data_IF_238484295519
#
_entry.id   IF_238484295519
#
_cell.length_a   1.000
_cell.length_b   1.000
_cell.length_c   1.000
_cell.angle_alpha   90.00
_cell.angle_beta   90.00
_cell.angle_gamma   90.00
#
_symmetry.space_group_name_H-M   'P 1'
#
loop_
_entity.id
_entity.type
_entity.pdbx_description
1 polymer ?
#
# COMPACT_ATOMS: atom_id res chain seq x y z
N UNK A 1 -35.27 27.18 -29.96
CA UNK A 1 -35.25 26.09 -30.81
C UNK A 1 -34.17 25.91 -31.64
N UNK A 2 -33.02 25.64 -31.16
CA UNK A 2 -31.44 25.48 -31.46
C UNK A 2 -31.20 24.44 -31.58
N UNK A 3 -31.82 23.38 -32.27
CA UNK A 3 -31.26 21.97 -32.21
C UNK A 3 -30.13 21.91 -32.13
N UNK A 4 -29.49 20.63 -31.11
CA UNK A 4 -28.87 19.08 -31.57
C UNK A 4 -28.07 19.07 -32.87
N UNK A 5 -27.01 19.77 -32.82
CA UNK A 5 -25.97 19.20 -33.89
C UNK A 5 -24.92 18.68 -33.31
N UNK A 6 -25.41 17.10 -32.61
CA UNK A 6 -24.35 16.70 -32.16
C UNK A 6 -23.69 16.02 -33.45
N UNK A 7 -22.35 16.65 -33.30
CA UNK A 7 -21.16 16.56 -33.93
C UNK A 7 -21.17 14.89 -34.38
N UNK A 8 -21.37 14.68 -35.93
CA UNK A 8 -21.33 13.14 -36.78
C UNK A 8 -19.66 12.80 -36.37
N UNK A 9 -18.88 13.55 -36.51
CA UNK A 9 -17.47 13.22 -36.98
C UNK A 9 -17.22 12.52 -34.93
N UNK A 10 -17.57 13.16 -34.23
CA UNK A 10 -17.31 12.50 -32.97
C UNK A 10 -17.78 11.12 -32.53
N UNK A 11 -18.80 10.73 -33.32
CA UNK A 11 -19.95 9.41 -32.91
C UNK A 11 -18.72 8.62 -34.12
N UNK A 12 -18.26 8.77 -35.42
CA UNK A 12 -18.04 7.74 -36.05
C UNK A 12 -16.22 7.65 -35.46
N UNK A 13 -15.24 9.07 -34.85
CA UNK A 13 -14.20 8.75 -33.89
C UNK A 13 -14.48 7.45 -33.07
N UNK A 14 -15.86 7.55 -32.11
CA UNK A 14 -15.80 6.85 -31.37
C UNK A 14 -16.32 5.42 -31.64
N UNK A 15 -16.70 5.43 -32.90
CA UNK A 15 -17.02 3.95 -33.39
C UNK A 15 -15.54 3.08 -33.59
N UNK A 16 -14.60 3.73 -34.53
CA UNK A 16 -13.58 3.48 -35.06
C UNK A 16 -12.47 3.16 -33.89
N UNK A 17 -12.42 3.76 -32.64
CA UNK A 17 -11.65 3.54 -31.96
C UNK A 17 -12.31 2.63 -31.11
N UNK A 18 -13.46 2.24 -30.91
CA UNK A 18 -14.00 0.92 -30.18
C UNK A 18 -13.92 -0.19 -30.70
N UNK A 19 -13.47 -0.15 -32.50
CA UNK A 19 -13.27 -0.97 -33.30
C UNK A 19 -12.58 -1.66 -33.11
N UNK A 20 -11.06 -0.67 -32.95
CA UNK A 20 -10.00 -0.93 -32.80
C UNK A 20 -9.39 -1.79 -31.76
N UNK A 21 -9.77 -1.19 -30.62
CA UNK A 21 -9.70 -1.99 -29.10
C UNK A 21 -10.35 -2.95 -28.95
N UNK A 22 -11.68 -3.20 -29.49
CA UNK A 22 -12.03 -4.51 -29.85
C UNK A 22 -11.15 -5.51 -30.30
N UNK A 23 -10.75 -5.35 -31.87
CA UNK A 23 -9.71 -5.99 -32.64
C UNK A 23 -8.57 -6.07 -31.72
N UNK A 24 -7.69 -5.08 -31.67
CA UNK A 24 -6.57 -5.21 -30.53
C UNK A 24 -6.62 -6.51 -29.59
N UNK A 25 -7.95 -6.40 -28.03
CA UNK A 25 -8.05 -7.00 -27.62
C UNK A 25 -8.42 -8.66 -28.08
N UNK A 26 -8.86 -9.22 -29.21
CA UNK A 26 -8.94 -10.56 -29.69
C UNK A 26 -7.53 -10.88 -30.28
N UNK A 27 -7.02 -9.99 -31.08
CA UNK A 27 -5.39 -10.38 -30.84
C UNK A 27 -4.85 -10.85 -29.53
N UNK A 28 -4.75 -10.12 -28.48
CA UNK A 28 -4.39 -10.44 -27.25
C UNK A 28 -4.65 -11.38 -26.77
N UNK A 29 -6.21 -12.17 -26.66
CA UNK A 29 -6.28 -13.67 -26.31
C UNK A 29 -6.13 -14.43 -27.47
N UNK A 30 -5.88 -14.39 -28.50
CA UNK A 30 -5.15 -15.50 -29.64
C UNK A 30 -3.62 -15.33 -29.52
N UNK A 31 -2.70 -14.73 -29.04
CA UNK A 31 -1.65 -14.88 -28.31
C UNK A 31 -1.75 -15.08 -27.34
N UNK A 32 -2.07 -14.78 -26.22
CA UNK A 32 -2.41 -15.48 -24.78
C UNK A 32 -2.54 -17.31 -25.12
N UNK A 33 -3.73 -17.86 -25.78
CA UNK A 33 -4.22 -18.97 -26.15
C UNK A 33 -2.96 -19.76 -26.39
N UNK A 34 -2.18 -18.90 -27.73
CA UNK A 34 -0.73 -19.63 -28.22
C UNK A 34 -0.20 -20.02 -27.70
N UNK A 35 -0.04 -19.07 -26.32
CA UNK A 35 1.02 -18.87 -25.02
C UNK A 35 1.22 -20.22 -24.34
N UNK A 36 0.23 -20.31 -23.70
CA UNK A 36 -0.78 -21.29 -23.15
C UNK A 36 -0.15 -22.44 -24.04
N UNK A 37 -0.90 -22.81 -25.13
CA UNK A 37 -0.53 -24.38 -26.23
C UNK A 37 0.77 -24.52 -26.35
N UNK A 38 1.90 -23.37 -26.47
CA UNK A 38 3.50 -23.67 -26.38
C UNK A 38 3.81 -24.38 -24.66
N UNK A 39 3.04 -23.85 -23.64
CA UNK A 39 3.73 -24.00 -22.59
C UNK A 39 3.49 -25.31 -22.18
N UNK A 40 1.70 -25.69 -22.50
CA UNK A 40 1.68 -26.92 -22.20
C UNK A 40 1.74 -27.86 -22.87
N UNK A 41 2.55 -27.81 -24.39
CA UNK A 41 3.01 -29.15 -25.41
C UNK A 41 4.53 -28.97 -25.30
N UNK A 42 5.51 -27.78 -23.99
CA UNK A 42 6.67 -27.45 -23.88
C UNK A 42 8.04 -28.98 -23.92
N UNK A 43 7.26 -29.94 -22.80
CA UNK A 43 8.28 -30.80 -23.38
C UNK A 43 8.10 -31.83 -23.82
N UNK A 44 6.97 -31.63 -25.20
CA UNK A 44 7.07 -32.32 -26.65
C UNK A 44 8.50 -31.53 -28.02
N UNK A 45 8.69 -30.48 -27.20
CA UNK A 45 9.53 -29.74 -28.33
C UNK A 45 11.17 -30.28 -28.12
N UNK A 46 11.75 -29.91 -28.92
CA UNK A 46 13.25 -30.48 -29.12
C UNK A 46 13.60 -29.43 -28.04
N UNK A 47 14.81 -30.32 -27.72
CA UNK A 47 15.93 -29.49 -26.31
C UNK A 47 15.91 -28.51 -26.47
N UNK A 48 16.48 -27.77 -27.61
CA UNK A 48 16.70 -26.19 -27.87
C UNK A 48 16.28 -25.30 -27.75
N UNK A 49 14.57 -25.85 -28.26
CA UNK A 49 13.32 -24.98 -27.63
C UNK A 49 13.06 -25.15 -27.15
N UNK A 50 13.33 -26.14 -25.89
CA UNK A 50 12.33 -26.02 -24.32
C UNK A 50 13.53 -25.36 -23.30
N UNK A 51 14.40 -25.28 -23.95
CA UNK A 51 15.76 -24.18 -23.17
C UNK A 51 15.76 -22.97 -23.23
N UNK A 52 15.35 -22.76 -24.34
CA UNK A 52 14.62 -21.35 -24.96
C UNK A 52 13.47 -21.07 -24.09
N UNK A 53 12.35 -21.43 -24.61
CA UNK A 53 10.97 -21.04 -23.98
C UNK A 53 11.17 -21.12 -22.19
N UNK A 54 12.24 -22.23 -21.54
CA UNK A 54 12.38 -21.76 -19.99
C UNK A 54 13.31 -20.43 -20.29
N UNK A 55 13.80 -20.40 -20.82
CA UNK A 55 14.72 -18.78 -20.36
C UNK A 55 13.74 -17.71 -20.28
N UNK A 56 13.04 -17.45 -21.37
CA UNK A 56 11.75 -16.58 -21.87
C UNK A 56 11.13 -16.48 -20.81
N UNK A 57 10.34 -17.79 -20.49
CA UNK A 57 9.46 -17.73 -19.16
C UNK A 57 10.11 -17.22 -17.50
N UNK A 58 11.37 -17.89 -17.07
CA UNK A 58 11.88 -16.82 -16.36
C UNK A 58 12.45 -15.41 -16.58
N UNK A 59 12.79 -14.82 -17.21
CA UNK A 59 12.82 -13.59 -17.42
C UNK A 59 11.39 -12.91 -17.25
N UNK A 60 10.39 -13.55 -17.85
CA UNK A 60 8.98 -12.90 -17.89
C UNK A 60 8.55 -12.95 -16.63
N UNK A 61 8.68 -14.08 -16.12
CA UNK A 61 8.29 -14.25 -13.96
C UNK A 61 9.36 -13.02 -13.31
N UNK A 62 10.43 -13.15 -13.76
CA UNK A 62 11.35 -11.98 -13.10
C UNK A 62 11.10 -10.12 -12.94
N UNK A 63 11.58 -9.93 -14.72
CA UNK A 63 10.43 -8.59 -14.66
C UNK A 63 8.85 -8.41 -13.74
N UNK A 64 7.96 -9.75 -13.84
CA UNK A 64 6.80 -9.58 -13.58
C UNK A 64 6.81 -9.45 -12.30
N UNK A 65 7.89 -10.13 -11.27
CA UNK A 65 8.24 -10.12 -9.86
C UNK A 65 8.33 -8.74 -9.93
N UNK A 66 9.32 -8.37 -10.30
CA UNK A 66 9.96 -6.62 -9.89
C UNK A 66 9.03 -5.76 -10.49
N UNK A 67 8.18 -5.87 -11.51
CA UNK A 67 7.25 -5.00 -11.31
C UNK A 67 6.12 -5.17 -10.63
N UNK A 68 5.84 -6.13 -10.24
CA UNK A 68 5.32 -5.74 -8.55
C UNK A 68 5.54 -5.24 -7.25
N UNK A 69 6.96 -5.79 -7.47
CA UNK A 69 7.71 -5.20 -6.34
C UNK A 69 7.62 -3.75 -6.13
N UNK A 70 8.01 -3.13 -7.45
CA UNK A 70 8.29 -1.59 -7.82
C UNK A 70 6.71 -1.20 -7.32
N UNK A 71 5.60 -1.75 -8.02
CA UNK A 71 4.19 -1.32 -7.85
C UNK A 71 4.21 -1.20 -6.25
N UNK A 72 4.31 -1.86 -5.34
CA UNK A 72 4.37 -1.96 -3.95
C UNK A 72 4.99 -1.07 -3.12
N UNK A 73 6.20 -0.62 -3.37
CA UNK A 73 7.28 0.24 -3.31
C UNK A 73 6.63 1.66 -3.36
N UNK A 74 6.42 1.95 -4.61
CA UNK A 74 6.52 3.17 -5.30
C UNK A 74 5.59 3.97 -3.96
N UNK A 75 5.71 4.80 -3.60
CA UNK A 75 5.34 5.76 -2.67
C UNK A 75 5.89 7.37 -3.07
N UNK A 76 6.13 7.34 -4.85
CA UNK A 76 6.42 8.81 -5.08
C UNK A 76 5.37 9.50 -5.53
N UNK A 77 5.27 10.93 -5.34
CA UNK A 77 3.97 11.77 -5.86
C UNK A 77 4.49 12.47 -6.72
N UNK A 78 4.58 12.34 -7.86
CA UNK A 78 5.32 13.02 -8.87
C UNK A 78 4.16 13.93 -9.64
N UNK A 79 3.73 14.98 -9.75
CA UNK A 79 3.03 16.09 -9.89
C UNK A 79 1.76 15.80 -10.83
N UNK A 80 0.57 14.78 -10.14
CA UNK A 80 -0.50 14.10 -10.82
C UNK A 80 -0.24 12.37 -11.28
N UNK A 81 0.75 12.23 -10.83
CA UNK A 81 1.40 10.61 -11.38
C UNK A 81 1.79 9.83 -10.85
N UNK A 82 0.73 9.65 -9.69
CA UNK A 82 0.94 8.43 -8.21
C UNK A 82 0.83 6.99 -9.25
N UNK A 83 2.13 6.50 -8.97
CA UNK A 83 2.39 5.26 -10.39
C UNK A 83 2.71 3.69 -9.19
N UNK A 84 2.13 3.75 -7.78
CA UNK A 84 1.94 2.45 -6.59
C UNK A 84 0.50 2.46 -6.61
N UNK A 85 0.19 1.40 -5.90
CA UNK A 85 -1.45 1.28 -5.52
C UNK A 85 -2.50 2.48 -5.44
N UNK A 86 -3.19 2.18 -5.89
CA UNK A 86 -4.40 3.30 -5.81
C UNK A 86 -5.57 2.46 -5.37
N UNK A 87 -6.27 2.41 -4.70
CA UNK A 87 -7.75 2.11 -3.87
C UNK A 87 -8.64 2.71 -4.78
N UNK A 88 -8.31 3.52 -5.67
CA UNK A 88 -9.77 4.52 -6.59
C UNK A 88 -9.69 3.25 -8.07
N UNK A 89 -7.90 2.87 -8.09
CA UNK A 89 -7.90 2.20 -9.30
C UNK A 89 -8.20 0.56 -9.23
N UNK A 90 -7.37 0.41 -8.32
CA UNK A 90 -7.11 -1.45 -8.06
C UNK A 90 -8.34 -1.56 -6.66
N UNK A 91 -8.34 -2.64 -7.21
CA UNK A 91 -9.62 -3.84 -6.24
C UNK A 91 -8.35 -4.70 -5.33
N UNK A 92 -8.60 -4.59 -4.10
CA UNK A 92 -8.25 -5.74 -3.10
C UNK A 92 -7.63 -7.29 -3.53
N UNK A 93 -8.74 -7.68 -4.12
CA UNK A 93 -9.08 -9.02 -5.11
C UNK A 93 -7.49 -8.78 -5.72
N UNK A 94 -7.81 -7.88 -7.20
CA UNK A 94 -6.56 -8.20 -7.98
C UNK A 94 -5.35 -7.72 -7.59
N UNK A 95 -5.35 -6.94 -6.33
CA UNK A 95 -3.60 -6.82 -5.49
C UNK A 95 -3.38 -8.05 -4.84
N UNK A 96 -4.37 -8.72 -4.22
CA UNK A 96 -4.27 -10.39 -3.57
C UNK A 96 -3.88 -11.23 -5.00
N UNK A 97 -4.45 -11.47 -5.88
CA UNK A 97 -3.94 -11.96 -6.74
C UNK A 97 -3.07 -11.85 -7.44
N UNK A 98 -2.18 -11.12 -7.87
CA UNK A 98 -0.73 -10.94 -8.16
C UNK A 98 0.00 -11.18 -7.00
N UNK A 99 0.12 -11.15 -5.81
CA UNK A 99 0.96 -11.01 -4.80
C UNK A 99 1.22 -12.31 -4.08
N UNK A 100 -0.72 -13.17 -4.74
CA UNK A 100 -0.27 -14.25 -4.23
C UNK A 100 0.92 -15.08 -5.18
N UNK A 101 0.84 -14.89 -6.20
CA UNK A 101 1.64 -15.35 -7.73
C UNK A 101 3.28 -15.15 -6.86
N UNK A 102 3.35 -14.17 -6.10
CA UNK A 102 4.89 -13.57 -5.78
C UNK A 102 4.65 -13.23 -4.64
N UNK A 103 4.39 -14.20 -3.72
CA UNK A 103 4.25 -13.72 -2.27
C UNK A 103 5.99 -13.08 -1.49
N UNK A 104 7.22 -13.63 -2.27
CA UNK A 104 8.31 -13.48 -1.56
C UNK A 104 8.90 -11.91 -2.09
N UNK A 105 8.23 -11.24 -3.15
CA UNK A 105 8.06 -9.65 -2.65
C UNK A 105 7.81 -9.03 -1.67
N UNK A 106 6.85 -9.34 -0.92
CA UNK A 106 6.00 -8.61 0.39
C UNK A 106 7.88 -8.83 1.41
N UNK A 107 8.45 -9.63 1.44
CA UNK A 107 9.96 -9.17 2.13
C UNK A 107 10.98 -9.10 1.47
N UNK A 108 10.81 -8.38 0.39
CA UNK A 108 11.95 -7.83 -0.01
C UNK A 108 12.25 -6.41 -0.31
N UNK A 109 13.26 -6.06 0.75
CA UNK A 109 13.12 -4.26 1.49
C UNK A 109 13.65 -3.27 0.15
N UNK A 110 12.92 -2.29 0.19
CA UNK A 110 13.62 -1.38 -0.58
C UNK A 110 14.80 -0.84 -0.77
N UNK A 111 15.80 -0.95 -2.24
CA UNK A 111 16.83 -0.36 -2.29
C UNK A 111 17.93 0.48 -1.59
N UNK A 112 16.89 1.64 -1.42
CA UNK A 112 17.15 3.28 -0.86
C UNK A 112 17.53 3.25 -0.14
N UNK A 113 18.28 2.32 1.09
CA UNK A 113 18.94 2.53 1.96
C UNK A 113 17.78 2.51 3.01
N UNK A 114 16.72 3.12 2.96
CA UNK A 114 15.61 3.20 4.18
C UNK A 114 15.46 1.76 4.67
N UNK A 115 15.68 0.84 3.92
CA UNK A 115 15.48 -0.63 4.71
C UNK A 115 14.19 -1.36 4.72
N UNK A 116 13.00 -0.26 4.17
CA UNK A 116 11.41 -0.74 4.48
C UNK A 116 11.19 -1.46 4.07
N UNK A 117 10.30 -2.32 4.41
CA UNK A 117 9.47 -3.80 3.65
C UNK A 117 7.77 -2.87 2.95
N UNK A 118 7.69 -3.71 1.95
CA UNK A 118 6.33 -2.83 0.91
C UNK A 118 5.58 -2.36 2.12
N UNK A 119 4.80 -2.97 2.92
CA UNK A 119 3.73 -2.74 3.67
C UNK A 119 4.08 -1.52 4.53
N UNK A 120 5.35 -1.60 4.69
CA UNK A 120 5.83 0.02 5.22
C UNK A 120 5.29 1.37 4.93
N UNK A 121 5.93 1.29 3.59
CA UNK A 121 5.49 1.96 2.38
C UNK A 121 4.09 2.45 2.11
N UNK A 122 3.55 1.54 2.50
CA UNK A 122 1.64 2.01 1.61
C UNK A 122 1.71 2.62 2.73
N UNK A 123 1.75 2.82 4.21
CA UNK A 123 1.50 4.18 4.77
C UNK A 123 2.06 5.33 4.68
N UNK A 124 3.06 5.65 3.52
CA UNK A 124 4.02 6.72 3.30
C UNK A 124 3.88 6.76 1.94
N UNK A 125 3.78 8.77 1.72
CA UNK A 125 3.97 8.67 0.21
C UNK A 125 5.21 9.77 0.44
N UNK A 126 6.04 10.31 -0.79
CA UNK A 126 7.08 11.09 -0.68
C UNK A 126 6.79 11.81 -2.23
N UNK A 127 6.76 13.12 -1.30
CA UNK A 127 7.09 14.20 -2.26
C UNK A 127 8.41 14.63 -2.75
N UNK A 128 8.70 15.29 -4.17
CA UNK A 128 10.00 15.48 -4.99
C UNK A 128 10.91 16.80 -3.75
N UNK A 129 10.37 17.42 -2.67
CA UNK A 129 11.14 17.87 -1.73
C UNK A 129 11.74 17.12 -0.78
N UNK A 130 11.35 15.99 -0.22
CA UNK A 130 11.48 14.99 0.63
C UNK A 130 10.74 14.63 1.56
N UNK A 131 9.31 15.40 1.33
CA UNK A 131 8.37 15.62 2.63
C UNK A 131 7.42 14.34 2.49
N UNK A 132 7.28 13.64 3.69
CA UNK A 132 7.00 12.46 3.88
C UNK A 132 5.32 12.63 4.24
N UNK A 133 4.38 12.30 3.59
CA UNK A 133 2.75 12.07 3.65
C UNK A 133 2.08 10.85 3.93
N UNK A 134 0.51 10.91 4.66
CA UNK A 134 0.07 9.74 4.58
C UNK A 134 -0.44 9.26 3.26
N UNK A 135 0.31 7.67 2.87
CA UNK A 135 -0.53 7.34 1.69
C UNK A 135 -1.94 6.78 1.71
N UNK A 136 -2.41 7.98 1.12
CA UNK A 136 -4.04 7.50 1.74
C UNK A 136 -4.84 6.55 0.66
N UNK A 137 -3.71 6.75 -1.10
CA UNK A 137 -4.31 5.86 -1.75
C UNK A 137 -3.79 4.22 -1.93
N UNK A 138 -2.80 4.15 -0.84
CA UNK A 138 -2.39 2.39 -0.39
C UNK A 138 -2.86 2.13 0.54
N UNK A 139 -3.05 2.75 1.24
CA UNK A 139 -3.11 2.21 2.97
C UNK A 139 -3.96 1.58 3.44
N UNK A 140 -4.83 1.39 2.51
CA UNK A 140 -6.39 -0.02 2.49
C UNK A 140 -5.37 -0.93 1.93
N UNK A 141 -4.49 -1.14 1.82
CA UNK A 141 -4.20 -2.41 1.08
C UNK A 141 -2.93 -3.31 2.38
N UNK A 142 -3.04 -2.39 2.96
CA UNK A 142 -2.00 -3.00 4.61
C UNK A 142 -2.49 -4.11 5.33
N UNK A 143 -4.10 -4.25 5.38
CA UNK A 143 -4.60 -5.76 6.37
C UNK A 143 -4.79 -6.68 5.31
N UNK A 144 -4.93 -6.48 4.07
CA UNK A 144 -4.50 -7.81 3.14
C UNK A 144 -3.16 -8.47 2.45
N UNK A 145 -2.52 -7.32 2.73
CA UNK A 145 -0.99 -7.89 2.42
C UNK A 145 -0.34 -8.46 3.72
N UNK A 146 -1.11 -8.06 5.04
CA UNK A 146 -0.50 -8.18 6.19
C UNK A 146 -0.83 -9.98 6.17
N UNK A 147 -2.41 -10.13 5.92
CA UNK A 147 -3.09 -11.43 6.05
C UNK A 147 -2.39 -12.32 4.78
N UNK A 148 -2.37 -11.98 3.84
CA UNK A 148 -1.34 -13.13 2.44
C UNK A 148 0.23 -13.05 3.24
N UNK A 149 0.72 -12.34 3.62
CA UNK A 149 2.17 -12.68 4.13
C UNK A 149 2.18 -13.68 5.38
N UNK A 150 1.14 -13.68 6.34
CA UNK A 150 0.94 -14.94 7.29
C UNK A 150 0.34 -15.92 6.74
N UNK A 151 -0.12 -15.66 5.87
CA UNK A 151 -0.89 -16.97 5.20
C UNK A 151 0.27 -18.15 4.66
N UNK A 152 1.41 -17.40 3.80
CA UNK A 152 2.68 -18.01 3.36
C UNK A 152 3.84 -18.28 4.33
N UNK A 153 3.85 -17.86 5.33
CA UNK A 153 4.85 -17.93 6.99
C UNK A 153 5.79 -16.99 6.14
N UNK A 154 5.79 -15.87 5.38
CA UNK A 154 6.50 -15.16 5.08
C UNK A 154 7.45 -14.55 6.22
N UNK A 155 7.13 -14.16 7.58
CA UNK A 155 7.59 -13.70 8.50
C UNK A 155 7.48 -14.21 10.03
N UNK A 156 8.71 -14.15 11.04
CA UNK A 156 8.13 -14.94 12.06
C UNK A 156 6.92 -14.62 12.82
N UNK A 157 6.48 -15.38 13.50
CA UNK A 157 4.73 -15.27 13.91
C UNK A 157 5.00 -13.64 15.03
N UNK A 158 5.80 -13.54 15.36
CA UNK A 158 6.01 -11.67 16.60
C UNK A 158 6.10 -10.84 15.30
N UNK A 159 6.40 -11.20 14.01
CA UNK A 159 6.10 -9.93 13.13
C UNK A 159 5.44 -9.91 12.30
N UNK A 160 4.21 -10.56 12.72
CA UNK A 160 3.01 -10.50 12.16
C UNK A 160 2.44 -9.74 10.71
N UNK A 161 3.68 -10.86 9.79
CA UNK A 161 3.02 -10.17 8.79
C UNK A 161 4.23 -8.79 7.67
N UNK A 162 5.03 -9.06 8.73
CA UNK A 162 5.56 -7.43 8.35
C UNK A 162 5.27 -6.43 9.12
N UNK A 163 4.19 -6.42 9.33
CA UNK A 163 3.93 -5.20 10.15
C UNK A 163 4.65 -4.78 11.80
N UNK A 164 5.43 -5.58 11.99
CA UNK A 164 6.22 -5.25 13.61
C UNK A 164 7.45 -5.52 13.10
N UNK A 165 7.90 -5.51 12.00
CA UNK A 165 9.46 -5.04 11.36
C UNK A 165 9.84 -3.60 11.02
N UNK A 166 11.12 -3.62 11.73
CA UNK A 166 11.84 -2.26 11.95
C UNK A 166 12.19 -1.84 11.02
N UNK A 167 12.37 -0.55 10.10
CA UNK A 167 12.76 0.28 9.49
C UNK A 167 14.39 0.11 10.34
N UNK A 168 15.39 1.61 9.42
CA UNK A 168 16.55 1.80 10.03
C UNK A 168 16.03 3.04 10.99
N UNK A 169 14.98 3.29 11.42
CA UNK A 169 14.76 4.69 12.16
C UNK A 169 14.35 3.87 13.21
N UNK A 170 14.03 2.39 13.56
CA UNK A 170 13.27 1.64 14.16
C UNK A 170 11.81 2.07 14.41
N UNK A 171 10.76 2.55 13.48
CA UNK A 171 9.79 2.17 12.88
C UNK A 171 9.33 1.33 12.65
N UNK A 172 7.84 0.69 12.90
CA UNK A 172 7.29 -0.27 12.10
C UNK A 172 5.77 0.02 11.71
N UNK A 173 5.45 -0.68 11.03
CA UNK A 173 3.64 -0.54 10.23
C UNK A 173 2.94 0.33 11.20
N UNK A 174 2.74 -0.36 12.47
CA UNK A 174 1.88 0.23 13.30
C UNK A 174 2.53 1.74 13.68
N UNK A 175 3.70 1.97 13.94
CA UNK A 175 4.40 3.78 14.02
C UNK A 175 3.85 4.18 12.84
N UNK A 176 3.71 4.06 11.31
CA UNK A 176 3.72 4.65 10.12
C UNK A 176 1.77 4.58 10.49
N UNK A 177 1.42 3.78 10.36
CA UNK A 177 -0.26 4.26 10.62
C UNK A 177 -0.87 5.03 12.22
N UNK A 178 0.47 5.27 12.52
CA UNK A 178 -0.26 6.64 13.51
C UNK A 178 0.62 8.07 12.97
N UNK A 179 0.96 8.19 11.69
CA UNK A 179 1.24 9.15 11.71
C UNK A 179 0.29 10.16 11.15
N UNK A 180 0.81 11.33 11.03
CA UNK A 180 -0.22 12.79 10.64
C UNK A 180 0.45 13.63 9.23
N UNK A 181 -0.60 13.66 8.46
CA UNK A 181 0.11 14.72 7.30
C UNK A 181 0.69 15.88 7.93
N UNK A 182 1.64 16.34 8.05
CA UNK A 182 2.59 17.73 8.32
C UNK A 182 2.97 18.52 7.07
N UNK A 183 1.69 18.71 6.73
CA UNK A 183 1.81 19.36 5.35
C UNK A 183 1.67 21.11 5.53
N UNK A 184 3.00 21.67 6.13
CA UNK A 184 2.86 23.32 6.63
C UNK A 184 2.92 24.28 5.54
N UNK A 185 2.88 23.49 4.71
CA UNK A 185 2.50 24.76 3.17
C UNK A 185 1.06 24.80 2.40
N UNK A 186 0.25 23.77 2.72
CA UNK A 186 -1.17 23.81 2.66
C UNK A 186 -1.78 24.45 3.35
N UNK A 187 -2.89 25.68 3.76
CA UNK A 187 -3.76 25.66 4.39
C UNK A 187 -4.56 24.25 5.14
N UNK A 188 -4.37 24.57 6.78
CA UNK A 188 -4.99 23.54 7.61
C UNK A 188 -6.16 23.24 6.97
N UNK A 189 -6.69 21.93 5.83
CA UNK A 189 -7.69 21.73 5.45
C UNK A 189 -8.19 20.46 6.61
N UNK A 190 -8.76 21.12 7.15
CA UNK A 190 -9.65 19.99 8.52
C UNK A 190 -10.14 18.90 7.77
N UNK A 191 -10.61 18.96 6.69
CA UNK A 191 -11.30 17.88 5.69
C UNK A 191 -10.44 17.13 5.62
N UNK A 192 -8.95 17.75 4.91
CA UNK A 192 -8.36 16.77 4.62
C UNK A 192 -7.62 15.54 6.25
N UNK A 193 -7.51 15.88 6.84
CA UNK A 193 -7.07 15.36 7.47
C UNK A 193 -7.69 14.43 8.77
N UNK A 194 -9.01 15.04 8.44
CA UNK A 194 -10.42 14.10 8.94
C UNK A 194 -10.68 12.62 7.97
N UNK A 195 -10.53 13.05 6.45
CA UNK A 195 -10.24 11.91 6.34
C UNK A 195 -8.82 10.94 5.83
N UNK A 196 -8.26 11.41 6.30
CA UNK A 196 -6.60 10.79 6.63
C UNK A 196 -7.15 9.74 7.69
N UNK A 197 -7.29 10.08 8.96
CA UNK A 197 -7.65 9.77 10.38
C UNK A 197 -8.60 8.91 10.08
N UNK A 198 -9.58 8.85 9.36
CA UNK A 198 -11.25 7.77 8.65
C UNK A 198 -10.02 6.59 7.99
N UNK A 199 -10.09 6.95 7.09
CA UNK A 199 -8.66 5.54 6.50
C UNK A 199 -7.91 5.08 7.33
N UNK A 200 -7.24 5.58 7.87
CA UNK A 200 -6.03 5.24 9.11
C UNK A 200 -6.49 4.83 9.93
N UNK A 201 -7.79 4.57 10.29
CA UNK A 201 -8.89 4.27 11.70
C UNK A 201 -9.37 2.83 11.08
N UNK A 202 -10.03 2.59 9.41
CA UNK A 202 -10.66 1.78 8.84
C UNK A 202 -9.33 0.58 8.89
N UNK A 203 -8.42 0.98 8.33
CA UNK A 203 -7.18 -0.11 8.39
C UNK A 203 -6.51 -0.73 10.05
N UNK A 204 -6.98 -0.38 11.00
CA UNK A 204 -6.85 -0.33 12.17
C UNK A 204 -7.55 -1.27 12.73
N UNK A 205 -8.56 -1.03 12.36
CA UNK A 205 -10.15 -2.11 12.90
C UNK A 205 -10.04 -2.65 12.05
N UNK A 206 -9.72 -3.18 10.89
CA UNK A 206 -9.82 -4.25 10.19
C UNK A 206 -8.29 -5.26 10.35
N UNK A 207 -7.16 -5.09 11.09
CA UNK A 207 -6.16 -5.41 11.18
C UNK A 207 -6.20 -6.28 12.84
N UNK A 208 -7.48 -5.50 13.37
CA UNK A 208 -8.10 -5.89 14.90
C UNK A 208 -8.59 -7.02 14.91
N UNK A 209 -9.73 -6.89 13.48
CA UNK A 209 -10.89 -7.53 13.15
C UNK A 209 -10.12 -9.47 12.44
N UNK A 210 -8.93 -8.80 12.21
CA UNK A 210 -8.30 -10.06 11.65
C UNK A 210 -7.15 -10.99 12.85
N UNK A 211 -7.31 -10.11 14.03
CA UNK A 211 -6.54 -10.82 14.84
C UNK A 211 -4.73 -10.73 14.63
N UNK A 212 -4.78 -9.52 13.91
CA UNK A 212 -3.38 -9.20 13.93
C UNK A 212 -2.76 -7.99 14.91
N UNK A 213 -3.71 -7.14 14.92
CA UNK A 213 -3.19 -5.98 16.04
C UNK A 213 -3.80 -6.46 17.16
N UNK A 214 -3.03 -6.62 18.04
CA UNK A 214 -3.69 -6.79 19.56
C UNK A 214 -3.72 -5.95 20.34
N UNK A 215 -4.04 -6.30 21.69
CA UNK A 215 -4.07 -4.94 22.69
C UNK A 215 -2.62 -4.69 23.51
N UNK A 216 -1.90 -5.39 23.30
CA UNK A 216 -0.46 -5.47 23.93
C UNK A 216 0.16 -4.90 23.17
N UNK A 217 -0.21 -4.52 21.54
CA UNK A 217 0.85 -3.97 20.46
C UNK A 217 0.42 -2.53 20.57
N UNK A 218 -0.28 -1.71 21.27
CA UNK A 218 -0.48 -0.24 21.17
C UNK A 218 0.19 -0.08 22.29
N UNK A 219 0.18 -0.63 23.43
CA UNK A 219 1.37 -0.28 24.69
C UNK A 219 2.70 -0.96 24.84
N UNK A 220 3.05 -1.80 23.76
CA UNK A 220 4.63 -2.09 23.69
C UNK A 220 5.28 -1.15 23.17
N UNK A 221 4.55 -0.93 21.63
CA UNK A 221 5.02 0.43 20.54
C UNK A 221 4.44 1.40 20.94
N UNK A 222 4.05 1.86 22.29
CA UNK A 222 3.71 3.25 22.44
C UNK A 222 2.93 4.08 21.60
N UNK A 223 2.15 3.27 20.59
CA UNK A 223 1.13 3.85 19.84
C UNK A 223 0.26 4.94 20.17
N UNK A 224 -0.04 5.01 21.38
CA UNK A 224 -0.81 6.14 21.88
C UNK A 224 -0.16 7.34 21.34
N UNK A 225 1.54 7.40 22.68
CA UNK A 225 2.55 8.29 22.45
C UNK A 225 2.70 8.84 21.34
N UNK A 226 2.99 8.18 19.91
CA UNK A 226 2.97 8.63 18.89
C UNK A 226 2.07 9.76 18.35
N UNK A 227 1.42 9.23 18.54
CA UNK A 227 0.04 9.80 17.92
C UNK A 227 -0.35 11.23 18.55
N UNK A 228 -0.36 11.24 19.69
CA UNK A 228 0.18 12.40 20.36
C UNK A 228 1.18 13.51 20.62
N UNK A 229 2.13 13.05 19.53
CA UNK A 229 3.32 13.80 19.36
C UNK A 229 3.06 14.37 17.98
N UNK A 230 2.14 14.28 17.20
CA UNK A 230 1.59 14.84 16.11
C UNK A 230 1.08 16.17 16.17
N UNK A 231 1.71 17.16 15.09
CA UNK A 231 0.70 18.45 15.31
C UNK A 231 -0.42 18.43 15.41
N UNK A 232 -1.11 17.95 14.29
CA UNK A 232 -2.26 17.48 14.21
C UNK A 232 -3.14 15.82 15.28
N UNK A 233 -3.84 16.32 16.00
CA UNK A 233 -4.54 15.43 16.78
C UNK A 233 -5.51 14.35 15.93
N UNK A 234 -5.29 13.24 15.72
CA UNK A 234 -6.22 12.18 14.82
C UNK A 234 -7.84 11.75 15.76
N UNK A 235 -8.51 12.27 15.83
CA UNK A 235 -9.18 12.18 16.95
C UNK A 235 -9.66 11.14 17.13
N UNK A 236 -10.32 10.51 15.84
CA UNK A 236 -10.70 9.56 15.81
C UNK A 236 -9.96 8.09 15.91
N UNK A 237 -8.58 7.82 15.56
CA UNK A 237 -7.67 6.81 15.88
C UNK A 237 -7.35 6.78 17.64
N UNK A 238 -7.08 8.23 18.22
CA UNK A 238 -7.20 8.27 19.33
C UNK A 238 -8.27 7.43 20.39
N UNK A 239 -9.62 8.24 19.92
CA UNK A 239 -10.59 7.26 20.12
C UNK A 239 -10.72 6.12 20.30
N UNK A 240 -9.85 5.78 19.27
CA UNK A 240 -10.39 4.23 18.84
C UNK A 240 -9.47 3.26 19.84
N UNK A 241 -8.06 3.83 20.28
CA UNK A 241 -7.05 3.32 21.14
C UNK A 241 -7.43 3.28 22.37
N UNK A 242 -8.17 4.44 22.73
CA UNK A 242 -8.02 4.72 24.43
C UNK A 242 -9.35 4.00 24.63
N UNK A 243 -10.75 3.56 24.06
CA UNK A 243 -11.73 2.71 23.83
C UNK A 243 -11.51 1.27 24.03
N UNK A 244 -10.32 1.32 23.48
CA UNK A 244 -10.07 -0.74 23.35
C UNK A 244 -9.03 -0.64 24.07
N UNK A 245 -8.30 0.06 25.32
CA UNK A 245 -7.24 0.03 26.40
C UNK A 245 -7.40 1.36 27.19
N UNK A 246 -7.89 1.66 27.64
CA UNK A 246 -7.53 2.91 28.31
C UNK A 246 -6.55 3.08 29.33
N UNK A 247 -6.01 2.16 29.76
CA UNK A 247 -4.38 1.51 30.16
C UNK A 247 -3.26 2.61 29.64
N UNK A 248 -3.37 2.62 28.39
CA UNK A 248 -2.60 2.87 27.81
C UNK A 248 -2.43 4.66 27.92
N UNK A 249 -3.67 5.26 28.58
CA UNK A 249 -3.65 6.49 28.85
C UNK A 249 -2.29 7.09 30.48
N UNK A 250 -2.13 6.10 30.88
CA UNK A 250 -1.41 6.38 32.22
C UNK A 250 0.04 5.87 32.12
N UNK A 251 0.35 5.14 30.79
CA UNK A 251 1.46 4.86 30.53
C UNK A 251 2.57 6.10 30.11
N UNK A 252 3.84 5.76 31.33
CA UNK A 252 4.63 6.82 30.78
C UNK A 252 6.16 6.34 29.52
N UNK A 253 6.02 7.03 28.56
CA UNK A 253 7.32 6.82 27.75
C UNK A 253 8.58 6.68 28.90
N UNK A 254 9.60 6.30 27.99
CA UNK A 254 11.08 6.64 28.51
C UNK A 254 11.49 7.38 29.16
N UNK A 255 10.91 8.74 29.11
CA UNK A 255 11.02 10.20 30.07
C UNK A 255 10.05 10.56 31.38
N UNK A 256 8.94 9.44 31.65
CA UNK A 256 8.34 9.68 32.68
C UNK A 256 7.09 10.51 31.73
N UNK A 257 6.74 10.53 30.96
CA UNK A 257 5.94 11.43 30.07
C UNK A 257 4.70 10.43 29.65
N UNK A 258 2.76 10.56 30.15
CA UNK A 258 2.40 9.98 29.54
C UNK A 258 1.63 10.69 28.52
N UNK A 259 0.64 10.19 27.47
CA UNK A 259 0.12 10.72 26.50
C UNK A 259 -0.23 11.93 26.37
N UNK A 260 -0.98 12.19 27.13
CA UNK A 260 -1.66 13.77 27.44
C UNK A 260 -0.53 14.90 27.78
N UNK A 261 1.32 14.44 28.51
CA UNK A 261 1.78 15.36 28.16
C UNK A 261 2.55 15.99 27.15
N UNK A 262 2.18 15.00 26.11
CA UNK A 262 2.88 15.24 24.61
C UNK A 262 1.85 15.77 23.69
N UNK A 263 0.91 16.23 23.85
CA UNK A 263 -0.05 17.43 23.55
C UNK A 263 0.53 18.91 23.92
N UNK A 264 1.29 19.13 25.07
CA UNK A 264 1.18 20.11 25.85
C UNK A 264 2.77 21.07 25.47
N UNK A 265 3.62 20.05 25.23
CA UNK A 265 4.97 20.22 24.33
C UNK A 265 4.81 21.46 23.25
N UNK A 266 4.96 22.88 23.46
CA UNK A 266 5.30 23.47 22.13
C UNK A 266 5.97 22.58 21.10
N UNK A 267 6.09 22.28 19.88
CA UNK A 267 6.51 21.73 18.56
C UNK A 267 7.99 22.42 18.72
N UNK A 268 9.04 21.96 19.41
CA UNK A 268 10.37 22.43 18.62
C UNK A 268 10.68 22.52 17.60
N UNK A 269 10.73 24.10 16.86
CA UNK A 269 11.21 23.88 15.53
C UNK A 269 12.26 23.91 15.40
#
# INVERSE_FOLDING_TARGET
>A
MDDDNIDIEDVQQAQAQAAQDEQQQQQAVVLLKKMIVVLEQKETFPLQTRNKTDELVENFLENLEDDVHDMLCNNYIEAGNYSGLDSDWDTEAEVEAIVRVFPEVLTRRQYDGSGNYPIQLLALAHYEDGDRQCNVKAVLFIPILARVAIEFGLFEEDERGGLLCQDIDGNNGLHLLMASDNTELELPNQEHHDSVDTKYLQVLIQLRRLGVLKKEDLQRNGLLHILCRRPYLAEKRFRFMVEWDPSALTQTNVHGYTPIHCTSEEPFH
#
